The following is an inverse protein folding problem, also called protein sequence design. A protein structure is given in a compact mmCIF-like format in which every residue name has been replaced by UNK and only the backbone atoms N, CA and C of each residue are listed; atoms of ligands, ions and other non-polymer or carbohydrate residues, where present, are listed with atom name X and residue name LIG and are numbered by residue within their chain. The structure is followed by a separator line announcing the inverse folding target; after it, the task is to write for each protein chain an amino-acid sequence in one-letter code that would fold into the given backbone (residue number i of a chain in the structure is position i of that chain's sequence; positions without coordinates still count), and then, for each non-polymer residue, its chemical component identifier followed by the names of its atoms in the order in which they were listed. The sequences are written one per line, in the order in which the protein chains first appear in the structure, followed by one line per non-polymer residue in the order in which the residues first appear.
data_IF_354676756114
#
_entry.id   IF_354676756114
#
_cell.length_a   1.000
_cell.length_b   1.000
_cell.length_c   1.000
_cell.angle_alpha   90.00
_cell.angle_beta   90.00
_cell.angle_gamma   90.00
#
_symmetry.space_group_name_H-M   'P 1'
#
loop_
_entity.id
_entity.type
_entity.pdbx_description
1 polymer ?
#
# COMPACT_ATOMS: atom_id res chain seq x y z
N UNK A 1 -14.52 5.04 -7.14
CA UNK A 1 -13.41 4.19 -8.06
C UNK A 1 -14.08 3.33 -8.29
N UNK A 2 -13.30 2.99 -10.03
CA UNK A 2 -13.62 1.87 -10.72
C UNK A 2 -13.61 0.61 -10.06
N UNK A 3 -14.45 -0.37 -9.93
CA UNK A 3 -14.26 -1.55 -9.46
C UNK A 3 -13.05 -2.35 -9.38
N UNK A 4 -12.29 -2.20 -10.49
CA UNK A 4 -10.93 -3.30 -10.88
C UNK A 4 -10.08 -2.10 -10.23
N UNK A 5 -9.93 -0.60 -9.63
CA UNK A 5 -9.08 -0.20 -9.16
C UNK A 5 -9.34 -0.32 -7.78
N UNK A 6 -10.24 -0.81 -7.09
CA UNK A 6 -10.53 -1.30 -5.81
C UNK A 6 -9.26 -2.53 -5.25
N UNK A 7 -8.17 -1.68 -4.24
CA UNK A 7 -8.18 -3.16 -3.63
C UNK A 7 -8.94 -3.68 -2.86
N UNK A 8 -8.87 -5.17 -3.23
CA UNK A 8 -9.81 -6.32 -2.49
C UNK A 8 -9.41 -6.65 -1.13
N UNK A 9 -10.65 -6.69 -0.42
CA UNK A 9 -10.22 -6.84 1.52
C UNK A 9 -10.83 -7.88 1.48
N UNK A 10 -10.23 -8.76 2.40
CA UNK A 10 -10.94 -10.13 2.83
C UNK A 10 -11.18 -10.05 4.26
N UNK A 11 -12.31 -9.55 4.38
CA UNK A 11 -12.50 -8.85 6.17
C UNK A 11 -12.47 -10.41 7.33
N UNK A 12 -12.52 -11.73 6.94
CA UNK A 12 -12.37 -13.00 7.43
C UNK A 12 -10.63 -13.06 7.56
N UNK A 13 -9.88 -13.11 6.62
CA UNK A 13 -8.08 -12.67 7.09
C UNK A 13 -7.83 -11.70 7.60
N UNK A 14 -8.76 -10.36 7.54
CA UNK A 14 -7.69 -9.48 8.62
C UNK A 14 -7.95 -9.85 9.84
N UNK A 15 -9.64 -9.94 10.29
CA UNK A 15 -9.95 -10.81 11.46
C UNK A 15 -9.05 -11.54 11.78
N UNK A 16 -8.90 -12.52 11.52
CA UNK A 16 -7.86 -14.02 11.74
C UNK A 16 -6.31 -13.59 12.11
N UNK A 17 -5.42 -12.90 10.91
CA UNK A 17 -4.34 -12.17 11.21
C UNK A 17 -4.37 -11.43 12.05
N UNK A 18 -5.05 -10.21 12.56
CA UNK A 18 -5.83 -9.41 13.42
C UNK A 18 -5.16 -10.32 14.93
N UNK A 19 -6.24 -11.38 15.20
CA UNK A 19 -5.96 -12.41 16.10
C UNK A 19 -4.66 -12.97 16.62
N UNK A 20 -4.06 -13.32 15.52
CA UNK A 20 -2.74 -14.15 15.83
C UNK A 20 -1.54 -12.93 15.84
N UNK A 21 -1.40 -11.79 15.58
CA UNK A 21 -0.56 -10.70 15.82
C UNK A 21 -1.31 -10.60 17.31
N UNK A 22 -2.25 -10.33 18.01
CA UNK A 22 -2.23 -9.89 19.31
C UNK A 22 -1.89 -11.50 19.91
N UNK A 23 -1.78 -12.52 20.00
CA UNK A 23 -1.58 -13.42 20.26
C UNK A 23 -0.34 -13.35 20.11
N UNK A 24 0.77 -13.20 19.17
CA UNK A 24 2.01 -12.69 19.06
C UNK A 24 2.51 -12.03 20.22
N UNK A 25 1.82 -10.66 20.29
CA UNK A 25 2.08 -9.52 21.23
C UNK A 25 2.49 -10.12 22.66
N UNK A 26 1.04 -10.96 22.84
CA UNK A 26 1.05 -11.50 24.26
C UNK A 26 1.87 -12.05 24.78
N UNK A 27 2.98 -12.93 23.94
CA UNK A 27 3.83 -13.84 24.21
C UNK A 27 5.18 -13.64 23.81
N UNK A 28 5.42 -12.44 22.79
CA UNK A 28 7.15 -12.37 22.38
C UNK A 28 8.22 -11.89 23.16
N UNK A 29 7.31 -11.54 24.75
CA UNK A 29 8.64 -11.22 25.38
C UNK A 29 8.95 -12.24 26.06
N UNK A 30 8.53 -13.34 26.63
CA UNK A 30 8.79 -14.21 27.64
C UNK A 30 9.68 -15.24 26.56
N UNK A 31 10.90 -15.71 27.27
CA UNK A 31 11.69 -16.47 26.17
C UNK A 31 11.43 -18.09 25.87
N UNK A 32 10.49 -18.68 26.97
CA UNK A 32 9.74 -19.68 27.23
C UNK A 32 9.07 -19.77 25.59
N UNK A 33 8.08 -18.90 25.14
CA UNK A 33 7.07 -19.13 24.28
C UNK A 33 7.67 -18.78 22.93
N UNK A 34 9.29 -18.84 22.56
CA UNK A 34 10.00 -18.58 21.35
C UNK A 34 9.20 -19.19 20.53
N UNK A 35 8.95 -20.89 20.54
CA UNK A 35 8.61 -21.73 19.56
C UNK A 35 7.00 -21.77 19.23
N UNK A 36 6.43 -21.14 20.04
CA UNK A 36 4.76 -20.81 19.86
C UNK A 36 4.48 -19.49 18.95
N UNK A 37 5.42 -18.39 19.40
CA UNK A 37 5.42 -17.17 18.64
C UNK A 37 5.99 -17.31 16.92
N UNK A 38 6.92 -18.36 16.68
CA UNK A 38 7.32 -18.59 15.60
C UNK A 38 6.36 -20.03 14.62
N UNK A 39 5.58 -20.65 15.58
CA UNK A 39 4.22 -20.94 14.53
C UNK A 39 3.58 -19.98 14.35
N UNK A 40 3.00 -18.99 15.76
CA UNK A 40 2.04 -17.78 14.90
C UNK A 40 2.75 -17.01 14.22
N UNK A 41 3.44 -16.92 13.86
CA UNK A 41 4.68 -15.80 12.71
C UNK A 41 4.16 -16.56 11.06
N UNK A 42 4.44 -18.24 11.33
CA UNK A 42 4.18 -19.45 10.34
C UNK A 42 2.87 -19.14 9.77
N UNK A 43 2.03 -19.18 10.45
CA UNK A 43 0.54 -19.21 10.46
C UNK A 43 0.04 -17.66 10.12
N UNK A 44 0.50 -16.54 10.50
CA UNK A 44 0.10 -15.18 9.94
C UNK A 44 0.29 -14.71 8.27
N UNK A 45 1.69 -15.79 7.85
CA UNK A 45 2.56 -15.53 6.68
C UNK A 45 1.13 -16.28 5.78
N UNK A 46 0.70 -16.80 6.13
CA UNK A 46 -0.72 -17.59 5.04
C UNK A 46 -1.96 -16.50 4.69
N UNK A 47 -2.01 -15.20 5.19
CA UNK A 47 -3.21 -14.22 5.22
C UNK A 47 -1.98 -13.57 4.34
N UNK A 48 -0.85 -13.36 4.50
CA UNK A 48 -0.33 -12.23 3.87
C UNK A 48 -0.32 -11.88 2.55
N UNK A 49 -0.34 -11.28 1.26
CA UNK A 49 -0.55 -10.57 0.34
C UNK A 49 0.28 -9.38 -0.40
N UNK A 50 0.91 -8.76 0.46
CA UNK A 50 1.62 -7.68 0.70
C UNK A 50 2.94 -8.10 -0.30
N UNK A 51 3.49 -7.40 -1.16
CA UNK A 51 4.44 -7.92 -2.22
C UNK A 51 5.54 -7.53 -1.02
N UNK A 52 5.39 -6.25 -0.61
CA UNK A 52 6.79 -5.63 -0.45
C UNK A 52 6.85 -5.22 1.46
N UNK A 53 5.76 -6.10 1.80
CA UNK A 53 5.68 -5.93 3.65
C UNK A 53 6.19 -7.68 3.77
N UNK A 54 7.09 -7.77 5.04
CA UNK A 54 6.79 -9.27 6.02
C UNK A 54 6.65 -8.81 7.46
N UNK A 55 5.16 -9.82 7.78
CA UNK A 55 5.12 -9.39 8.96
C UNK A 55 6.15 -10.52 10.10
N UNK A 56 7.17 -9.26 10.52
CA UNK A 56 8.23 -10.13 11.57
C UNK A 56 8.26 -9.23 13.11
N UNK A 57 8.76 -10.03 14.20
CA UNK A 57 8.50 -9.54 15.34
C UNK A 57 9.45 -8.15 15.61
N UNK A 58 10.01 -7.18 14.95
CA UNK A 58 10.39 -5.98 14.57
C UNK A 58 9.01 -5.18 14.41
N UNK A 59 8.81 -5.84 12.88
CA UNK A 59 6.68 -4.84 12.56
C UNK A 59 6.12 -5.08 13.89
N UNK A 60 6.00 -6.47 14.55
CA UNK A 60 4.97 -6.71 15.51
C UNK A 60 5.44 -5.29 16.38
N UNK A 61 6.80 -5.19 16.90
CA UNK A 61 7.03 -4.45 18.09
C UNK A 61 6.88 -3.03 17.92
N UNK A 62 6.60 -2.50 16.74
CA UNK A 62 6.26 -1.13 16.55
C UNK A 62 5.62 -0.76 15.44
N UNK A 63 5.04 -1.32 15.14
CA UNK A 63 3.75 -1.08 13.74
C UNK A 63 3.06 0.28 14.83
N UNK A 64 2.97 0.47 16.16
CA UNK A 64 2.22 1.41 16.69
C UNK A 64 2.50 2.83 16.79
N UNK A 65 4.08 2.52 16.66
CA UNK A 65 4.93 3.96 16.40
C UNK A 65 4.59 4.86 14.63
N UNK A 66 4.24 3.98 14.15
CA UNK A 66 3.77 4.72 12.61
C UNK A 66 2.24 4.28 12.10
N UNK A 67 1.59 3.55 12.70
CA UNK A 67 0.49 3.10 12.22
C UNK A 67 -0.74 2.24 13.43
N UNK A 68 -2.02 1.90 13.23
CA UNK A 68 -2.48 0.93 13.92
C UNK A 68 -2.64 -0.36 13.74
N UNK A 69 -3.07 -0.92 14.24
CA UNK A 69 -3.38 -2.56 13.98
C UNK A 69 -4.24 -2.77 12.97
N UNK A 70 -5.18 -2.25 12.93
CA UNK A 70 -6.34 -2.46 11.64
C UNK A 70 -5.97 -1.75 10.56
N UNK A 71 -4.95 -1.11 10.69
CA UNK A 71 -4.07 -0.18 9.21
C UNK A 71 -3.78 -1.07 8.46
N UNK A 72 -2.17 -1.51 9.75
CA UNK A 72 -1.16 -2.82 9.42
C UNK A 72 -1.85 -4.29 8.71
N UNK A 73 -2.78 -4.30 9.62
CA UNK A 73 -3.53 -6.08 8.87
C UNK A 73 -4.22 -5.58 7.64
N UNK A 74 -4.66 -4.24 6.94
CA UNK A 74 -5.68 -4.12 6.01
C UNK A 74 -5.04 -3.92 4.85
N UNK A 75 -3.16 -3.64 5.26
CA UNK A 75 -1.96 -3.56 4.23
C UNK A 75 -1.58 -4.79 4.04
N UNK A 76 -1.45 -5.59 4.71
CA UNK A 76 -0.74 -7.28 4.88
C UNK A 76 -1.84 -8.05 4.38
N UNK A 77 -2.91 -7.68 4.02
CA UNK A 77 -3.94 -8.87 3.25
C UNK A 77 -4.67 -8.32 2.26
N UNK A 78 -4.66 -7.19 2.07
CA UNK A 78 -5.21 -6.63 0.82
C UNK A 78 -4.43 -7.02 -0.25
N UNK A 79 -5.54 -7.10 -1.53
CA UNK A 79 -4.80 -8.06 -2.61
C UNK A 79 -5.06 -6.57 -3.53
N UNK A 80 -3.89 -6.48 -3.99
CA UNK A 80 -4.03 -4.82 -4.81
C UNK A 80 -4.07 -5.38 -6.54
N UNK A 81 -5.16 -4.32 -7.30
CA UNK A 81 -5.45 -4.34 -8.63
C UNK A 81 -4.09 -4.97 -9.24
N UNK A 82 -4.58 -5.59 -10.02
CA UNK A 82 -3.66 -6.51 -11.28
C UNK A 82 -2.58 -5.42 -12.20
N UNK A 83 -1.26 -5.79 -12.52
CA UNK A 83 -0.71 -4.88 -13.53
C UNK A 83 -1.00 -4.92 -14.52
N UNK A 84 -0.61 -3.65 -15.61
CA UNK A 84 -0.85 -3.06 -16.79
C UNK A 84 -2.12 -2.67 -16.80
N UNK A 85 -2.19 -1.63 -15.98
CA UNK A 85 -3.38 -0.06 -16.01
C UNK A 85 -2.93 0.56 -17.27
N UNK A 86 -4.06 0.91 -17.35
CA UNK A 86 -4.50 1.61 -19.07
C UNK A 86 -4.11 3.29 -18.31
N UNK A 87 -3.75 4.24 -19.36
CA UNK A 87 -3.25 5.38 -19.10
C UNK A 87 -4.34 6.22 -18.16
N UNK A 88 -5.84 6.12 -18.76
CA UNK A 88 -7.07 6.34 -17.93
C UNK A 88 -6.89 5.80 -16.35
N UNK A 89 -6.66 4.57 -16.36
CA UNK A 89 -6.88 4.44 -14.98
C UNK A 89 -5.57 5.24 -14.13
N UNK A 90 -4.31 5.16 -14.78
CA UNK A 90 -3.33 5.70 -13.75
C UNK A 90 -3.84 7.19 -13.70
N UNK A 91 -4.64 8.04 -14.74
CA UNK A 91 -5.11 8.94 -14.61
C UNK A 91 -5.64 9.45 -13.29
N UNK A 92 -6.83 7.99 -13.33
CA UNK A 92 -7.70 7.84 -12.68
C UNK A 92 -7.56 8.25 -10.70
N UNK A 93 -6.38 7.48 -10.52
CA UNK A 93 -4.89 6.92 -9.31
C UNK A 93 -4.96 8.16 -8.47
N UNK A 94 -4.36 9.09 -9.70
CA UNK A 94 -3.56 10.29 -9.49
C UNK A 94 -4.40 11.19 -9.13
N UNK A 95 -5.68 11.56 -9.55
CA UNK A 95 -6.72 12.36 -9.43
C UNK A 95 -7.26 11.94 -8.08
N UNK A 96 -7.61 10.74 -7.48
CA UNK A 96 -7.31 10.23 -6.70
C UNK A 96 -6.82 10.32 -5.13
N UNK A 97 -5.45 10.39 -5.73
CA UNK A 97 -4.39 10.78 -4.15
C UNK A 97 -3.89 12.31 -4.34
N UNK A 98 -4.12 12.74 -5.50
CA UNK A 98 -4.36 14.43 -5.33
C UNK A 98 -5.19 15.01 -4.47
N UNK A 99 -6.62 14.43 -4.47
CA UNK A 99 -7.44 14.86 -3.80
C UNK A 99 -8.08 14.09 -2.01
N UNK A 100 -7.30 12.98 -2.45
CA UNK A 100 -7.56 11.77 -1.24
C UNK A 100 -9.09 11.58 -1.05
N UNK A 101 -9.67 11.55 -2.50
CA UNK A 101 -11.28 11.19 -2.23
C UNK A 101 -11.14 10.21 -3.39
N UNK A 102 -11.93 9.36 -3.10
CA UNK A 102 -12.72 8.13 -3.92
C UNK A 102 -13.54 9.26 -5.54
N UNK A 103 -12.86 8.73 -6.91
CA UNK A 103 -13.16 9.58 -7.71
C UNK A 103 -15.40 9.31 -7.92
N UNK A 104 -15.55 7.83 -7.30
CA UNK A 104 -17.06 7.20 -8.04
C UNK A 104 -17.92 7.96 -6.44
N UNK A 105 -17.58 8.05 -5.34
CA UNK A 105 -18.49 8.55 -4.40
C UNK A 105 -18.08 9.75 -3.67
N UNK A 106 -16.95 10.58 -3.88
CA UNK A 106 -16.21 11.77 -3.45
C UNK A 106 -15.86 11.52 -1.58
N UNK A 107 -16.26 9.69 -1.59
CA UNK A 107 -15.90 9.84 0.00
C UNK A 107 -14.11 10.09 0.27
N UNK A 108 -13.71 10.25 1.82
CA UNK A 108 -12.56 10.60 1.97
C UNK A 108 -11.86 8.96 1.92
N UNK A 109 -10.47 8.93 1.32
CA UNK A 109 -9.86 7.66 1.15
C UNK A 109 -9.04 7.16 2.31
N UNK A 110 -9.27 6.12 3.31
CA UNK A 110 -8.68 5.60 3.78
C UNK A 110 -7.09 5.13 3.94
N UNK A 111 -6.45 5.53 5.04
CA UNK A 111 -4.80 5.66 4.99
C UNK A 111 -4.38 4.34 3.91
N UNK A 112 -4.90 2.63 4.60
CA UNK A 112 -4.65 1.74 3.31
C UNK A 112 -5.38 2.05 2.25
N UNK A 113 -6.17 2.62 1.56
CA UNK A 113 -6.63 2.85 0.57
C UNK A 113 -5.96 3.74 -0.16
N UNK A 114 -5.35 4.63 0.37
CA UNK A 114 -4.36 5.63 -0.17
C UNK A 114 -3.06 4.91 -0.13
N UNK A 115 -2.23 4.03 0.49
CA UNK A 115 -1.02 3.38 0.19
C UNK A 115 -1.65 2.52 -1.01
N UNK A 116 -2.59 1.38 -0.95
CA UNK A 116 -3.29 0.89 -2.37
C UNK A 116 -2.82 1.51 -3.31
N UNK A 117 -3.38 2.62 -3.65
CA UNK A 117 -3.70 2.95 -4.59
C UNK A 117 -1.77 3.72 -4.82
N UNK A 118 -1.12 4.30 -4.23
CA UNK A 118 0.49 4.79 -4.07
C UNK A 118 1.25 3.31 -4.85
N UNK A 119 1.38 2.21 -4.13
CA UNK A 119 1.55 1.29 -4.31
C UNK A 119 1.15 0.78 -5.82
N UNK A 120 -0.49 0.87 -6.31
CA UNK A 120 -0.61 0.06 -7.48
C UNK A 120 -0.27 0.97 -8.87
N UNK A 121 0.19 2.39 -8.38
CA UNK A 121 0.48 3.31 -9.14
C UNK A 121 2.07 3.07 -9.22
N UNK A 122 2.88 2.85 -8.33
CA UNK A 122 4.47 2.68 -8.29
C UNK A 122 4.67 1.72 -9.11
N UNK A 123 3.73 0.34 -9.45
CA UNK A 123 3.98 -0.78 -10.07
C UNK A 123 3.50 -0.51 -11.28
N UNK A 124 2.99 0.49 -11.86
CA UNK A 124 2.17 0.44 -13.04
C UNK A 124 3.21 1.90 -14.06
N UNK A 125 3.98 2.27 -13.65
CA UNK A 125 4.91 3.40 -13.71
C UNK A 125 6.02 2.83 -14.33
N UNK A 126 6.45 3.21 -15.70
CA UNK A 126 8.16 3.44 -15.57
C UNK A 126 8.87 3.89 -15.22
N UNK A 127 8.56 4.84 -14.49
CA UNK A 127 9.58 6.37 -14.13
C UNK A 127 9.62 5.74 -12.75
N UNK A 128 11.49 6.36 -12.53
CA UNK A 128 12.01 5.57 -11.04
C UNK A 128 11.57 6.83 -9.86
N UNK A 129 11.19 7.38 -10.22
CA UNK A 129 10.75 8.23 -9.22
C UNK A 129 9.20 7.92 -8.15
N UNK A 130 8.68 6.93 -8.99
CA UNK A 130 7.14 6.42 -8.26
C UNK A 130 6.27 7.37 -7.51
N UNK A 131 5.99 7.14 -6.15
CA UNK A 131 4.92 8.39 -6.01
C UNK A 131 5.61 9.48 -6.05
N UNK A 132 7.21 9.98 -5.79
CA UNK A 132 7.35 11.34 -5.98
C UNK A 132 6.91 11.96 -6.87
N UNK A 133 6.43 11.36 -8.21
CA UNK A 133 5.70 12.13 -9.09
C UNK A 133 4.51 12.92 -8.98
N UNK A 134 3.76 12.13 -8.06
CA UNK A 134 2.49 13.20 -7.26
C UNK A 134 2.70 13.79 -5.92
N UNK A 135 3.55 13.65 -4.78
CA UNK A 135 3.86 13.87 -3.72
C UNK A 135 4.80 15.12 -3.74
N UNK A 136 5.87 14.80 -4.55
CA UNK A 136 6.85 15.91 -4.35
C UNK A 136 7.40 16.17 -6.17
N UNK A 137 6.67 16.56 -7.20
CA UNK A 137 6.87 16.80 -8.45
C UNK A 137 8.32 17.46 -8.55
N UNK A 138 8.59 18.69 -7.73
CA UNK A 138 9.55 18.86 -8.16
C UNK A 138 11.12 18.17 -7.84
N UNK A 139 11.03 16.91 -7.45
CA UNK A 139 12.19 16.27 -7.26
C UNK A 139 12.60 15.02 -8.69
N UNK A 140 11.52 15.19 -9.28
CA UNK A 140 11.67 14.48 -10.74
C UNK A 140 11.35 15.30 -12.21
N UNK A 141 11.59 16.57 -11.29
CA UNK A 141 11.70 17.50 -12.73
C UNK A 141 10.29 18.04 -13.56
N UNK A 142 8.53 17.83 -12.57
CA UNK A 142 7.31 18.44 -12.85
C UNK A 142 7.45 19.87 -11.88
N UNK A 143 6.67 20.94 -12.69
CA UNK A 143 6.23 21.89 -11.73
C UNK A 143 5.66 21.62 -10.46
N UNK A 144 5.82 22.29 -9.45
CA UNK A 144 5.11 22.46 -8.23
C UNK A 144 3.59 22.09 -7.77
N UNK A 145 2.57 22.24 -9.21
CA UNK A 145 1.38 21.67 -9.19
C UNK A 145 1.18 21.24 -10.52
N UNK A 146 1.90 20.70 -10.64
CA UNK A 146 1.12 19.34 -12.44
C UNK A 146 0.10 18.84 -12.29
N UNK A 147 -0.38 18.61 -13.53
CA UNK A 147 -1.70 18.29 -13.76
C UNK A 147 -1.57 16.93 -13.99
N UNK A 148 -2.62 16.40 -13.82
CA UNK A 148 -3.19 14.89 -13.80
C UNK A 148 -2.23 14.44 -15.22
N UNK A 149 -2.56 14.96 -15.77
CA UNK A 149 -1.99 14.92 -17.52
C UNK A 149 0.27 14.94 -17.56
N UNK A 150 -0.01 15.56 -17.34
CA UNK A 150 1.62 16.10 -17.10
C UNK A 150 2.15 14.24 -16.28
N UNK A 151 1.70 14.62 -14.73
CA UNK A 151 2.16 13.55 -14.58
C UNK A 151 2.08 12.13 -14.93
N UNK A 152 1.00 11.75 -15.60
CA UNK A 152 0.96 10.52 -15.98
C UNK A 152 1.48 10.23 -17.78
N UNK A 153 1.63 10.91 -17.91
CA UNK A 153 2.83 11.28 -19.00
C UNK A 153 4.18 11.12 -19.16
N UNK A 154 4.60 11.64 -17.98
CA UNK A 154 5.98 11.99 -17.53
C UNK A 154 6.11 10.36 -16.45
N UNK A 155 5.18 9.23 -15.79
CA UNK A 155 5.05 8.25 -15.20
C UNK A 155 5.16 7.24 -16.51
N UNK A 156 4.54 7.46 -17.95
CA UNK A 156 4.54 6.08 -18.86
C UNK A 156 5.56 6.11 -19.76
N UNK A 157 6.04 7.60 -19.90
CA UNK A 157 8.00 8.16 -21.13
C UNK A 157 8.42 7.10 -20.25
N UNK A 158 8.62 6.76 -18.89
CA UNK A 158 9.43 6.89 -18.32
C UNK A 158 11.02 7.83 -18.38
N UNK A 159 11.53 8.24 -17.09
CA UNK A 159 12.57 9.11 -16.69
C UNK A 159 13.17 8.96 -18.03
N UNK A 160 13.57 10.33 -18.47
CA UNK A 160 14.78 10.38 -19.51
C UNK A 160 16.18 10.50 -18.70
N UNK A 161 16.94 9.37 -18.61
CA UNK A 161 17.80 9.41 -17.80
C UNK A 161 18.82 9.93 -19.22
N UNK A 162 18.74 10.93 -19.28
CA UNK A 162 19.93 12.06 -20.04
C UNK A 162 21.33 11.84 -19.20
N UNK A 163 22.33 10.79 -19.46
CA UNK A 163 23.62 10.51 -18.93
C UNK A 163 24.53 11.57 -19.71
#
# INVERSE_FOLDING_TARGET
MKNHLKPHRNLESERQLKAIIQQIEALMYEPENKHEVEKLLRKATKFIKAKDMSLDLDVIRHYDGWTDLDTLVTELTMELPASQLSREDLADIVEMLTTMKDKATGEVLSEAECDGLVMTFTENINHPGGSDLIFYPELVGLPPNPTVDEIVELAIKGGSSEK
#
